data_IF_066301458070
#
_entry.id   IF_066301458070
#
_cell.length_a   1.000
_cell.length_b   1.000
_cell.length_c   1.000
_cell.angle_alpha   90.00
_cell.angle_beta   90.00
_cell.angle_gamma   90.00
#
_symmetry.space_group_name_H-M   'P 1'
#
loop_
_entity.id
_entity.type
_entity.pdbx_description
1 polymer ?
#
# COMPACT_ATOMS: atom_id res chain seq x y z
N UNK A 1 -63.25 -61.26 44.01
CA UNK A 1 -62.72 -60.78 42.75
C UNK A 1 -62.12 -59.68 42.74
N UNK A 2 -60.59 -59.97 42.80
CA UNK A 2 -59.81 -58.65 42.89
C UNK A 2 -59.33 -57.46 41.97
N UNK A 3 -59.01 -56.06 41.71
CA UNK A 3 -59.20 -55.46 40.75
C UNK A 3 -57.76 -55.38 40.57
N UNK A 4 -57.05 -55.42 39.38
CA UNK A 4 -55.71 -55.82 39.07
C UNK A 4 -55.67 -54.46 37.87
N UNK A 5 -54.97 -53.52 37.63
CA UNK A 5 -53.55 -52.59 37.07
C UNK A 5 -54.17 -52.09 35.79
N UNK A 6 -54.13 -50.74 34.83
CA UNK A 6 -54.16 -50.15 34.11
C UNK A 6 -52.62 -49.87 34.29
N UNK A 7 -52.25 -50.03 33.21
CA UNK A 7 -50.87 -49.17 32.73
C UNK A 7 -50.72 -49.62 31.19
N UNK A 8 -50.82 -49.35 30.03
CA UNK A 8 -50.35 -49.45 29.00
C UNK A 8 -49.39 -47.64 27.93
N UNK A 9 -48.86 -47.31 27.87
CA UNK A 9 -48.12 -46.59 26.78
C UNK A 9 -47.99 -44.95 27.28
N UNK A 10 -47.04 -44.93 28.13
CA UNK A 10 -46.52 -43.91 27.94
C UNK A 10 -45.01 -43.87 28.79
N UNK A 11 -44.00 -44.77 28.27
CA UNK A 11 -42.53 -44.51 28.10
C UNK A 11 -41.67 -44.85 27.63
N UNK A 12 -41.85 -44.58 26.45
CA UNK A 12 -40.85 -44.88 25.38
C UNK A 12 -40.34 -43.47 23.97
N UNK A 13 -40.13 -42.26 24.86
CA UNK A 13 -39.81 -41.10 23.91
C UNK A 13 -39.59 -40.35 24.58
N UNK A 14 -38.66 -40.45 25.51
CA UNK A 14 -37.56 -39.41 26.07
C UNK A 14 -36.01 -39.87 25.79
N UNK A 15 -35.69 -40.13 25.38
CA UNK A 15 -34.16 -40.83 25.02
C UNK A 15 -33.01 -40.56 24.41
N UNK A 16 -34.01 -39.33 23.23
CA UNK A 16 -33.10 -38.96 22.12
C UNK A 16 -33.00 -37.57 21.93
N UNK A 17 -32.53 -36.56 22.63
CA UNK A 17 -32.43 -35.17 22.14
C UNK A 17 -31.46 -35.01 21.60
N UNK A 18 -30.84 -34.70 20.22
CA UNK A 18 -29.74 -34.43 19.47
C UNK A 18 -28.80 -33.85 20.19
N UNK A 19 -27.95 -34.00 20.07
CA UNK A 19 -26.21 -33.21 20.41
C UNK A 19 -26.32 -32.24 18.99
N UNK A 20 -26.20 -30.58 20.25
CA UNK A 20 -25.78 -29.72 18.86
C UNK A 20 -24.68 -30.11 18.08
N UNK A 21 -24.82 -30.32 17.10
CA UNK A 21 -23.23 -30.14 16.08
C UNK A 21 -22.10 -28.88 16.21
N UNK A 22 -21.03 -29.15 16.17
CA UNK A 22 -20.18 -28.04 15.91
C UNK A 22 -20.77 -27.07 15.03
N UNK A 23 -20.77 -25.44 15.70
CA UNK A 23 -21.28 -24.70 14.88
C UNK A 23 -20.47 -24.51 13.82
N UNK A 24 -20.78 -23.60 12.52
CA UNK A 24 -19.56 -23.22 11.67
C UNK A 24 -18.20 -22.79 12.39
N UNK A 25 -17.34 -23.30 11.87
CA UNK A 25 -16.06 -22.47 12.04
C UNK A 25 -16.25 -20.65 12.00
N UNK A 26 -15.84 -19.75 12.96
CA UNK A 26 -16.01 -18.11 12.66
C UNK A 26 -15.76 -18.07 11.73
N UNK A 27 -16.28 -17.29 10.69
CA UNK A 27 -15.89 -16.51 9.79
C UNK A 27 -14.73 -15.79 10.11
N UNK A 28 -13.30 -16.18 9.16
CA UNK A 28 -12.62 -15.25 9.57
C UNK A 28 -12.46 -14.33 9.19
N UNK A 29 -13.25 -13.24 9.71
CA UNK A 29 -13.71 -11.57 9.54
C UNK A 29 -12.55 -10.98 9.26
N UNK A 30 -12.72 -10.84 8.02
CA UNK A 30 -11.66 -10.08 7.17
C UNK A 30 -11.58 -8.62 7.95
N UNK A 31 -10.51 -8.08 8.76
CA UNK A 31 -10.84 -7.12 9.59
C UNK A 31 -11.33 -5.82 8.38
N UNK A 32 -13.10 -5.35 8.78
CA UNK A 32 -13.55 -4.57 8.40
C UNK A 32 -12.49 -3.17 8.29
N UNK A 33 -12.30 -2.91 7.35
CA UNK A 33 -11.30 -1.46 7.08
C UNK A 33 -12.14 -0.45 8.21
N UNK A 34 -11.83 -0.07 9.13
CA UNK A 34 -12.76 0.58 9.59
C UNK A 34 -12.57 2.26 9.46
N UNK A 35 -12.16 2.69 8.26
CA UNK A 35 -12.16 3.73 7.30
C UNK A 35 -12.37 3.80 6.17
N UNK A 36 -13.27 4.70 5.64
CA UNK A 36 -13.62 4.38 4.24
C UNK A 36 -12.92 5.19 3.77
N UNK A 37 -11.95 4.69 2.61
CA UNK A 37 -11.06 5.57 1.95
C UNK A 37 -11.72 6.62 0.77
N UNK A 38 -11.58 8.18 0.72
CA UNK A 38 -12.17 8.52 0.30
C UNK A 38 -11.55 8.84 -1.18
N UNK A 39 -12.66 8.77 -2.64
CA UNK A 39 -12.11 8.77 -3.93
C UNK A 39 -10.69 8.87 -4.02
N UNK A 40 -9.87 10.48 -3.77
CA UNK A 40 -9.25 11.03 -3.84
C UNK A 40 -8.54 11.17 -2.16
N UNK A 41 -7.30 11.16 -2.14
CA UNK A 41 -6.68 12.30 -0.71
C UNK A 41 -7.07 13.67 -0.71
N UNK A 42 -7.74 14.22 0.46
CA UNK A 42 -8.54 15.17 0.95
C UNK A 42 -7.79 16.48 1.36
N UNK A 43 -7.17 15.18 2.29
CA UNK A 43 -5.70 16.24 3.28
C UNK A 43 -4.73 15.42 3.82
N UNK A 44 -3.34 16.01 4.30
CA UNK A 44 -2.16 15.22 4.55
C UNK A 44 -2.50 14.22 5.55
N UNK A 45 -2.97 14.77 6.88
CA UNK A 45 -3.90 13.58 7.69
C UNK A 45 -4.00 12.23 7.36
N UNK A 46 -4.96 12.57 6.33
CA UNK A 46 -5.85 11.46 5.63
C UNK A 46 -4.94 10.46 4.99
N UNK A 47 -3.41 11.03 4.32
CA UNK A 47 -2.55 10.48 3.43
C UNK A 47 -1.49 9.71 4.08
N UNK A 48 -1.56 10.65 5.47
CA UNK A 48 -0.56 9.71 6.18
C UNK A 48 -1.08 8.41 7.12
N UNK A 49 -2.32 8.92 7.47
CA UNK A 49 -3.08 7.71 7.49
C UNK A 49 -3.11 6.73 6.57
N UNK A 50 -3.51 7.00 5.32
CA UNK A 50 -3.50 5.89 4.11
C UNK A 50 -2.06 5.32 4.29
N UNK A 51 -0.49 5.60 4.37
CA UNK A 51 0.22 5.25 4.40
C UNK A 51 0.42 4.82 5.82
N UNK A 52 -0.09 5.05 6.79
CA UNK A 52 0.47 4.34 7.97
C UNK A 52 -0.14 2.71 8.01
N UNK A 53 -1.45 2.92 7.81
CA UNK A 53 -2.42 1.57 7.61
C UNK A 53 -2.40 1.01 6.58
N UNK A 54 -1.60 0.95 4.94
CA UNK A 54 -1.59 0.56 3.64
C UNK A 54 -0.07 0.75 3.30
N UNK A 55 0.20 1.07 3.09
CA UNK A 55 1.40 1.45 2.48
C UNK A 55 2.67 0.97 3.64
N UNK A 56 2.80 1.32 4.32
CA UNK A 56 3.70 0.69 5.60
C UNK A 56 3.64 -1.18 5.88
N UNK A 57 2.35 -1.29 5.83
CA UNK A 57 2.51 -2.99 6.02
C UNK A 57 3.13 -3.91 4.77
N UNK A 58 2.76 -3.00 3.29
CA UNK A 58 3.50 -3.21 2.37
C UNK A 58 4.91 -3.08 2.05
N UNK A 59 5.66 -2.50 3.34
CA UNK A 59 7.54 -2.01 2.69
C UNK A 59 7.54 -0.74 1.88
N UNK A 60 6.31 0.22 1.97
CA UNK A 60 6.67 1.43 0.60
C UNK A 60 7.89 2.07 1.41
N UNK A 61 8.74 2.94 0.21
CA UNK A 61 9.55 3.36 0.99
C UNK A 61 10.74 2.65 1.67
N UNK A 62 10.60 1.76 1.90
CA UNK A 62 11.83 0.38 2.57
C UNK A 62 12.89 0.57 1.35
N UNK A 63 14.43 0.17 1.70
CA UNK A 63 15.30 -0.03 0.98
C UNK A 63 15.32 -1.84 0.94
N UNK A 64 15.34 -2.64 0.08
CA UNK A 64 15.10 -3.59 -0.52
C UNK A 64 15.76 -4.88 0.80
N UNK A 65 15.30 -5.34 0.88
CA UNK A 65 15.64 -6.85 2.04
C UNK A 65 16.18 -5.99 3.52
N UNK A 66 16.12 -4.20 3.95
CA UNK A 66 16.53 -3.67 4.72
C UNK A 66 15.51 -3.04 5.92
N UNK A 67 15.81 -2.68 7.25
CA UNK A 67 15.19 -1.96 7.91
C UNK A 67 14.93 -0.42 7.88
N UNK A 68 15.88 -0.29 6.67
CA UNK A 68 16.54 1.45 6.30
C UNK A 68 15.07 1.98 5.48
N UNK A 69 15.50 3.19 5.22
CA UNK A 69 14.09 4.39 4.48
C UNK A 69 15.22 3.99 2.89
N UNK A 70 14.52 3.92 2.28
CA UNK A 70 15.37 3.91 0.76
C UNK A 70 15.55 5.63 0.54
N UNK A 71 16.80 5.95 -0.04
CA UNK A 71 17.10 7.33 -0.34
C UNK A 71 16.20 7.98 -1.13
N UNK A 72 15.67 7.30 -2.12
CA UNK A 72 15.12 7.55 -3.13
C UNK A 72 13.18 8.26 -2.52
N UNK A 73 13.17 7.84 -0.88
CA UNK A 73 12.02 8.11 -0.82
C UNK A 73 11.45 9.47 0.18
N UNK A 74 10.95 10.45 -0.19
CA UNK A 74 10.83 11.92 -0.17
C UNK A 74 9.83 12.16 1.15
N UNK A 75 9.09 11.06 1.24
CA UNK A 75 7.61 11.28 2.09
C UNK A 75 6.49 12.44 1.36
N UNK A 76 6.28 13.19 2.06
CA UNK A 76 5.49 14.27 1.58
C UNK A 76 5.90 15.53 1.34
N UNK A 77 6.26 15.84 0.36
CA UNK A 77 6.84 17.09 -0.45
C UNK A 77 6.37 17.37 -1.21
N UNK A 78 6.23 18.84 -1.88
CA UNK A 78 5.72 19.72 -3.40
C UNK A 78 6.58 19.16 -4.24
N UNK A 79 5.81 19.21 -5.12
CA UNK A 79 6.92 19.24 -6.78
C UNK A 79 7.80 19.98 -6.81
N UNK A 80 7.46 21.45 -6.45
CA UNK A 80 8.41 22.66 -6.45
C UNK A 80 9.70 22.34 -5.64
N UNK A 81 9.74 21.51 -4.26
CA UNK A 81 11.30 20.90 -3.65
C UNK A 81 11.15 19.62 -4.13
N UNK A 82 10.56 18.83 -4.21
CA UNK A 82 11.46 17.59 -5.29
C UNK A 82 11.85 18.43 -6.66
N UNK A 83 11.24 19.51 -7.38
CA UNK A 83 12.56 20.06 -8.46
C UNK A 83 13.93 20.55 -7.93
N UNK A 84 13.91 21.26 -6.60
CA UNK A 84 14.70 22.16 -5.84
C UNK A 84 15.97 20.86 -5.46
N UNK A 85 15.53 19.56 -5.04
CA UNK A 85 16.62 18.66 -4.80
C UNK A 85 17.40 17.89 -5.64
N UNK A 86 15.99 18.16 -6.93
CA UNK A 86 17.25 17.43 -8.26
C UNK A 86 18.12 18.52 -9.39
N UNK A 87 17.81 19.61 -9.11
CA UNK A 87 18.07 20.86 -9.76
C UNK A 87 19.44 20.31 -10.42
N UNK A 88 20.45 20.38 -9.29
CA UNK A 88 22.17 20.04 -9.74
C UNK A 88 22.23 18.74 -9.81
N UNK A 89 21.64 17.93 -9.67
CA UNK A 89 21.93 16.71 -10.11
C UNK A 89 22.10 16.38 -11.63
N UNK A 90 22.96 14.59 -11.64
CA UNK A 90 23.20 14.47 -13.28
C UNK A 90 21.12 13.83 -13.53
N UNK A 91 21.72 14.06 -15.32
CA UNK A 91 20.11 13.43 -15.87
C UNK A 91 20.24 11.71 -15.37
N UNK A 92 19.16 11.37 -14.87
CA UNK A 92 18.74 9.67 -14.51
C UNK A 92 18.29 10.14 -13.39
N UNK A 93 18.76 11.32 -12.24
CA UNK A 93 18.94 11.30 -11.15
C UNK A 93 16.97 11.41 -10.54
N UNK A 94 16.43 10.92 -9.32
CA UNK A 94 15.30 10.66 -9.19
C UNK A 94 14.64 10.68 -7.72
N UNK A 95 13.57 10.80 -7.59
CA UNK A 95 13.34 10.58 -5.87
C UNK A 95 11.16 10.04 -6.33
N UNK A 96 11.08 9.62 -5.09
CA UNK A 96 9.61 9.62 -4.92
C UNK A 96 9.29 10.02 -3.95
N UNK A 97 7.93 10.64 -3.76
CA UNK A 97 7.37 11.24 -3.05
C UNK A 97 5.61 10.84 -3.10
N UNK A 98 4.87 11.28 -2.05
CA UNK A 98 3.79 10.58 -1.62
C UNK A 98 2.88 11.47 -2.72
N UNK A 99 1.61 11.24 -3.61
CA UNK A 99 1.03 12.02 -4.26
C UNK A 99 -0.30 12.38 -2.84
N UNK A 100 -0.63 14.31 -3.00
CA UNK A 100 -1.71 14.95 -2.91
C UNK A 100 -2.83 14.33 -3.76
N UNK A 101 -2.75 14.23 -4.65
CA UNK A 101 -3.82 13.98 -6.40
C UNK A 101 -4.46 12.89 -6.19
N UNK A 102 -3.96 11.75 -6.26
CA UNK A 102 -4.06 10.14 -6.42
C UNK A 102 -3.68 9.31 -4.81
N UNK A 103 -4.60 7.89 -4.50
CA UNK A 103 -3.78 7.25 -3.77
C UNK A 103 -2.38 6.36 -4.28
N UNK A 104 -1.44 7.31 -4.04
CA UNK A 104 -0.10 6.80 -4.72
C UNK A 104 1.16 7.92 -4.31
N UNK A 105 1.57 7.74 -5.14
CA UNK A 105 3.08 8.28 -5.31
C UNK A 105 2.77 9.21 -6.57
N UNK A 106 4.42 9.83 -6.76
CA UNK A 106 5.26 10.78 -7.64
C UNK A 106 6.11 10.34 -8.04
N UNK A 107 6.99 9.67 -9.27
CA UNK A 107 8.31 10.15 -9.24
C UNK A 107 8.45 11.04 -9.59
N UNK A 108 9.36 12.17 -9.59
CA UNK A 108 10.18 12.89 -9.95
C UNK A 108 11.38 12.62 -10.59
N UNK A 109 11.50 12.99 -11.86
CA UNK A 109 12.94 12.19 -12.97
C UNK A 109 13.80 13.55 -13.13
N UNK A 110 14.99 13.43 -12.94
CA UNK A 110 15.83 15.03 -13.66
C UNK A 110 15.96 14.42 -15.29
N UNK A 111 15.49 15.34 -16.57
CA UNK A 111 16.17 15.17 -17.23
C UNK A 111 17.28 15.83 -17.52
N UNK A 112 18.40 15.84 -18.42
CA UNK A 112 19.01 17.05 -18.86
C UNK A 112 18.68 18.68 -18.60
N UNK A 113 17.55 18.70 -19.68
CA UNK A 113 16.74 20.03 -19.32
C UNK A 113 15.34 19.72 -18.59
N UNK A 114 15.13 20.44 -17.76
CA UNK A 114 13.97 20.31 -16.44
C UNK A 114 13.94 18.79 -15.92
N UNK A 115 12.84 18.59 -15.88
CA UNK A 115 12.37 17.87 -15.00
C UNK A 115 10.87 16.88 -15.66
N UNK A 116 10.52 15.60 -15.32
CA UNK A 116 9.43 14.48 -15.76
C UNK A 116 8.77 14.16 -14.35
N UNK A 117 7.35 14.25 -14.38
CA UNK A 117 6.55 13.72 -13.23
C UNK A 117 5.85 12.45 -13.12
N UNK A 118 6.01 11.35 -12.76
CA UNK A 118 4.97 10.27 -13.70
C UNK A 118 4.44 9.66 -11.94
N UNK A 119 2.96 9.70 -12.53
CA UNK A 119 1.74 9.04 -11.43
C UNK A 119 1.95 7.91 -11.19
N UNK A 120 2.44 7.29 -9.82
CA UNK A 120 2.11 5.90 -9.82
C UNK A 120 1.00 5.36 -8.61
N UNK A 121 0.13 4.54 -9.45
CA UNK A 121 -0.92 4.47 -9.03
C UNK A 121 -0.60 3.14 -8.03
N UNK A 122 -1.44 3.81 -6.56
CA UNK A 122 -1.11 2.56 -5.43
C UNK A 122 -2.27 2.38 -4.44
N UNK A 123 -3.53 2.34 -5.76
CA UNK A 123 -4.90 2.23 -5.12
C UNK A 123 -5.63 1.16 -4.43
N UNK A 124 -5.07 -0.10 -5.23
CA UNK A 124 -4.88 -1.71 -4.79
C UNK A 124 -3.66 -2.24 -4.43
N UNK A 125 -3.76 -3.25 -4.91
CA UNK A 125 -2.96 -4.03 -4.62
C UNK A 125 -1.41 -4.27 -5.00
N UNK A 126 -0.97 -3.52 -6.01
CA UNK A 126 -0.07 -3.14 -7.15
C UNK A 126 0.84 -2.04 -7.02
N UNK A 127 1.63 -1.45 -7.28
CA UNK A 127 2.46 -0.46 -8.27
C UNK A 127 2.45 -0.50 -9.77
N UNK A 128 2.07 0.62 -10.46
CA UNK A 128 1.99 0.71 -11.67
C UNK A 128 2.14 2.28 -12.08
N UNK A 129 2.84 3.24 -13.29
CA UNK A 129 2.72 4.02 -13.95
C UNK A 129 1.55 4.07 -14.34
N UNK A 130 0.57 5.83 -14.15
CA UNK A 130 -0.45 5.89 -14.21
C UNK A 130 -0.58 6.17 -16.01
N UNK A 131 -0.82 5.81 -16.98
CA UNK A 131 -0.88 5.97 -18.73
C UNK A 131 0.15 5.54 -19.49
N UNK A 132 1.64 5.41 -18.69
CA UNK A 132 2.39 4.96 -19.72
C UNK A 132 3.29 3.90 -19.01
N UNK A 133 3.24 3.00 -18.21
CA UNK A 133 3.62 1.41 -18.68
C UNK A 133 2.89 1.22 -17.75
N UNK A 134 2.34 -0.18 -18.61
CA UNK A 134 1.28 -1.42 -17.86
C UNK A 134 1.68 -2.37 -16.84
N UNK A 135 2.85 -2.05 -16.51
CA UNK A 135 3.58 -3.28 -15.70
C UNK A 135 2.91 -2.85 -14.26
N UNK A 136 2.73 -4.04 -13.79
CA UNK A 136 2.42 -4.27 -12.31
C UNK A 136 3.25 -4.33 -11.17
N UNK A 137 3.83 -4.09 -10.10
CA UNK A 137 4.87 -4.33 -9.27
C UNK A 137 4.18 -4.28 -7.82
N UNK A 138 4.55 -5.51 -7.20
CA UNK A 138 4.23 -5.92 -5.82
C UNK A 138 4.60 -5.22 -4.54
N UNK A 139 5.67 -4.12 -5.09
CA UNK A 139 6.21 -3.65 -4.01
C UNK A 139 6.65 -2.63 -4.65
N UNK A 140 6.78 -1.15 -4.05
CA UNK A 140 7.17 -0.19 -4.63
C UNK A 140 8.66 -0.37 -4.80
N UNK A 141 9.31 -0.51 -4.68
CA UNK A 141 10.86 -1.09 -4.29
C UNK A 141 11.10 -1.63 -5.54
N UNK A 142 10.29 -3.00 -6.09
CA UNK A 142 10.23 -3.21 -7.44
C UNK A 142 9.94 -2.73 -8.51
N UNK A 143 9.05 -1.52 -8.90
CA UNK A 143 8.69 -0.77 -9.53
C UNK A 143 10.18 -0.16 -9.70
N UNK A 144 10.48 0.57 -8.70
CA UNK A 144 11.97 1.58 -8.72
C UNK A 144 13.11 0.32 -9.31
N UNK A 145 13.30 -0.70 -9.04
CA UNK A 145 14.33 -1.55 -9.25
C UNK A 145 14.26 -2.14 -10.76
N UNK A 146 12.79 -2.57 -11.18
CA UNK A 146 12.54 -3.06 -12.69
C UNK A 146 13.45 -1.67 -13.22
N UNK A 147 12.91 -0.68 -13.23
CA UNK A 147 12.89 0.87 -13.96
C UNK A 147 14.69 1.41 -14.00
N UNK A 148 15.29 0.86 -13.16
CA UNK A 148 16.81 1.30 -13.47
C UNK A 148 17.34 0.74 -14.41
N UNK A 149 16.91 -0.76 -15.23
CA UNK A 149 17.24 -1.45 -16.27
C UNK A 149 15.83 -1.26 -17.21
N UNK A 150 15.00 -1.42 -16.97
CA UNK A 150 14.04 -0.92 -17.85
C UNK A 150 13.63 0.64 -17.99
N UNK A 151 13.47 0.92 -19.12
CA UNK A 151 12.62 2.47 -19.43
C UNK A 151 11.38 2.59 -19.40
N UNK A 152 10.71 3.86 -18.55
CA UNK A 152 10.06 4.30 -18.55
C UNK A 152 8.83 4.25 -19.53
N UNK A 153 9.39 5.07 -20.24
CA UNK A 153 8.94 5.63 -21.96
C UNK A 153 9.66 5.28 -22.97
N UNK A 154 8.82 4.61 -24.15
CA UNK A 154 9.84 4.51 -25.39
C UNK A 154 10.35 5.75 -25.88
N UNK A 155 9.37 6.90 -25.98
CA UNK A 155 9.76 8.25 -26.14
C UNK A 155 10.71 8.67 -25.95
N UNK A 156 11.02 9.15 -24.25
CA UNK A 156 11.41 9.58 -23.30
C UNK A 156 13.14 9.27 -22.93
N UNK A 157 13.46 7.42 -22.69
CA UNK A 157 14.61 6.80 -22.71
C UNK A 157 14.68 6.84 -20.83
N UNK A 158 13.52 7.21 -20.60
CA UNK A 158 14.04 7.33 -18.98
C UNK A 158 14.22 6.06 -17.73
N UNK A 159 15.76 5.86 -17.75
CA UNK A 159 16.15 5.09 -16.66
C UNK A 159 16.08 5.74 -15.54
N UNK A 160 16.07 4.93 -14.42
CA UNK A 160 16.20 5.24 -12.90
C UNK A 160 17.77 4.90 -12.45
N UNK A 161 18.92 6.46 -12.64
CA UNK A 161 20.27 5.95 -12.29
C UNK A 161 20.81 6.39 -10.79
N UNK A 162 20.42 7.79 -10.46
CA UNK A 162 20.39 7.92 -9.23
C UNK A 162 19.64 8.58 -8.27
N UNK A 163 19.41 8.03 -7.04
CA UNK A 163 18.71 8.33 -5.74
C UNK A 163 19.19 9.49 -5.47
N UNK A 164 17.94 10.43 -5.51
CA UNK A 164 18.07 11.65 -4.50
C UNK A 164 18.22 11.38 -3.50
N UNK A 165 19.26 11.49 -2.33
CA UNK A 165 18.73 11.40 -0.83
C UNK A 165 18.55 12.82 -0.03
N UNK A 166 18.07 12.27 1.40
CA UNK A 166 17.50 13.15 1.76
C UNK A 166 18.36 14.21 2.33
N UNK A 167 18.37 15.59 2.50
CA UNK A 167 18.95 16.97 3.14
C UNK A 167 19.01 17.33 4.20
N UNK A 168 17.61 17.09 4.46
CA UNK A 168 17.16 17.95 5.87
C UNK A 168 16.81 16.94 7.03
N UNK A 169 17.64 17.98 8.22
CA UNK A 169 16.72 17.06 9.45
C UNK A 169 16.34 17.90 10.14
N UNK A 170 14.60 17.28 10.86
CA UNK A 170 14.64 15.58 10.28
C UNK A 170 13.82 15.55 8.93
N UNK A 171 14.00 14.11 8.45
CA UNK A 171 14.16 13.72 6.90
C UNK A 171 12.72 13.95 6.52
N UNK A 172 12.17 14.15 5.14
CA UNK A 172 11.25 14.44 4.57
C UNK A 172 9.91 13.31 4.78
N UNK A 173 10.55 12.22 5.14
CA UNK A 173 9.49 11.47 5.18
C UNK A 173 8.67 10.97 6.62
N UNK A 174 9.59 11.89 7.89
CA UNK A 174 9.62 11.97 8.98
C UNK A 174 8.56 11.25 9.46
N UNK A 175 7.05 11.95 9.12
CA UNK A 175 5.86 11.85 9.69
C UNK A 175 4.97 11.24 9.31
N UNK A 176 5.72 10.19 8.14
CA UNK A 176 5.51 8.84 7.57
C UNK A 176 5.41 7.81 8.37
N UNK A 177 7.00 7.56 9.12
CA UNK A 177 7.61 6.62 9.89
C UNK A 177 8.11 7.01 11.60
N UNK A 178 7.06 7.45 12.17
CA UNK A 178 6.72 8.44 13.50
C UNK A 178 6.04 6.75 13.95
#
# INVERSE_FOLDING_TARGET
MFRELGQSHEQEARLYQPLPGPGPPPSLAVPIRTWERPLRPLSREVIIRWFKEEQLPRRAGFERNTKSIAPWFHGIITREDAEDLLENMAEGAFLVRVSEKIWGYTLSYRLQRGFKHFLVDASGDFYSFLGVDPNRHATLTDLIDFHKEEIITVSGGELLQEPCGQRDSPPDYHLLFE
#
